data_IF_451188253387
#
_entry.id   IF_451188253387
#
_cell.length_a   1.000
_cell.length_b   1.000
_cell.length_c   1.000
_cell.angle_alpha   90.00
_cell.angle_beta   90.00
_cell.angle_gamma   90.00
#
_symmetry.space_group_name_H-M   'P 1'
#
loop_
_entity.id
_entity.type
_entity.pdbx_description
1 polymer ?
#
# COMPACT_ATOMS: atom_id res chain seq x y z
N UNK A 1 30.35 -21.50 25.40
CA UNK A 1 29.31 -20.75 25.32
C UNK A 1 28.96 -19.10 24.52
N UNK A 2 30.04 -18.49 24.60
CA UNK A 2 30.32 -17.01 23.90
C UNK A 2 29.64 -17.03 22.28
N UNK A 3 29.43 -18.27 21.37
CA UNK A 3 28.70 -18.42 19.92
C UNK A 3 27.31 -18.15 19.56
N UNK A 4 26.68 -18.53 20.72
CA UNK A 4 24.98 -18.39 20.84
C UNK A 4 24.95 -16.74 21.29
N UNK A 5 24.87 -16.28 21.84
CA UNK A 5 25.00 -14.69 22.16
C UNK A 5 24.77 -13.82 20.94
N UNK A 6 26.05 -14.39 20.05
CA UNK A 6 26.39 -13.41 18.92
C UNK A 6 25.28 -14.01 17.18
N UNK A 7 25.30 -14.87 17.41
CA UNK A 7 24.15 -15.64 16.87
C UNK A 7 22.81 -15.41 16.64
N UNK A 8 22.76 -14.64 17.74
CA UNK A 8 20.80 -14.15 17.96
C UNK A 8 20.76 -12.52 17.88
N UNK A 9 22.29 -12.20 17.85
CA UNK A 9 22.22 -11.04 17.54
C UNK A 9 22.35 -10.63 15.85
N UNK A 10 23.23 -11.62 15.10
CA UNK A 10 23.16 -11.49 13.76
C UNK A 10 21.99 -11.46 13.22
N UNK A 11 21.06 -12.25 13.64
CA UNK A 11 19.46 -12.90 13.34
C UNK A 11 18.53 -11.77 13.21
N UNK A 12 18.76 -10.95 14.72
CA UNK A 12 17.94 -9.46 15.01
C UNK A 12 18.68 -8.16 13.68
N UNK A 13 19.85 -8.31 13.21
CA UNK A 13 20.26 -8.11 12.27
C UNK A 13 19.81 -7.97 11.07
N UNK A 14 19.61 -8.87 10.62
CA UNK A 14 19.37 -9.66 9.34
C UNK A 14 17.74 -8.86 9.75
N UNK A 15 16.99 -9.71 10.40
CA UNK A 15 15.54 -8.65 10.51
C UNK A 15 15.22 -7.44 10.42
N UNK A 16 16.30 -6.48 11.17
CA UNK A 16 16.20 -5.48 10.90
C UNK A 16 16.50 -4.55 9.66
N UNK A 17 17.49 -5.54 8.96
CA UNK A 17 17.81 -4.86 7.44
C UNK A 17 16.41 -4.94 6.79
N UNK A 18 15.85 -6.85 6.46
CA UNK A 18 14.52 -6.84 5.76
C UNK A 18 13.47 -5.92 6.29
N UNK A 19 12.82 -5.40 7.56
CA UNK A 19 11.45 -4.84 7.54
C UNK A 19 12.59 -2.78 7.05
N UNK A 20 13.48 -2.89 7.34
CA UNK A 20 14.31 -1.36 6.42
C UNK A 20 13.81 -1.40 5.18
N UNK A 21 14.08 -2.22 4.41
CA UNK A 21 13.56 -2.66 2.54
C UNK A 21 12.29 -2.51 2.89
N UNK A 22 11.68 -3.45 3.04
CA UNK A 22 9.95 -3.30 3.47
C UNK A 22 9.16 -1.94 3.38
N UNK A 23 10.05 -1.17 4.45
CA UNK A 23 9.63 0.10 4.78
C UNK A 23 9.96 0.74 3.40
N UNK A 24 10.94 0.81 2.80
CA UNK A 24 12.02 1.67 1.57
C UNK A 24 10.41 1.32 0.21
N UNK A 25 10.99 0.35 0.15
CA UNK A 25 9.95 -0.28 -1.01
C UNK A 25 8.08 0.34 -0.66
N UNK A 26 7.75 0.35 0.67
CA UNK A 26 6.02 0.19 1.04
C UNK A 26 6.39 2.10 0.55
N UNK A 27 7.37 3.02 0.65
CA UNK A 27 7.04 4.10 0.56
C UNK A 27 7.16 4.66 -0.88
N UNK A 28 8.38 4.06 -1.60
CA UNK A 28 8.38 4.28 -3.22
C UNK A 28 7.04 3.78 -3.99
N UNK A 29 6.18 3.12 -3.56
CA UNK A 29 4.85 2.75 -3.77
C UNK A 29 4.03 3.51 -3.11
N UNK A 30 4.17 3.75 -1.86
CA UNK A 30 3.47 5.35 -1.70
C UNK A 30 3.11 6.58 -2.30
N UNK A 31 4.66 6.72 -3.17
CA UNK A 31 4.74 8.13 -3.76
C UNK A 31 3.92 8.24 -4.97
N UNK A 32 4.52 7.14 -5.69
CA UNK A 32 4.04 6.71 -6.90
C UNK A 32 2.53 6.60 -6.67
N UNK A 33 1.82 5.91 -6.28
CA UNK A 33 0.07 6.17 -6.02
C UNK A 33 -0.20 7.33 -5.94
N UNK A 34 0.31 8.76 -4.79
CA UNK A 34 -0.15 10.05 -4.90
C UNK A 34 0.23 10.43 -5.88
N UNK A 35 1.68 10.22 -6.72
CA UNK A 35 2.03 10.71 -7.85
C UNK A 35 0.72 10.83 -8.70
N UNK A 36 0.74 9.20 -9.40
CA UNK A 36 -0.41 9.16 -10.60
C UNK A 36 -1.98 9.40 -10.11
N UNK A 37 -2.31 9.48 -8.67
CA UNK A 37 -3.52 10.01 -8.55
C UNK A 37 -4.04 11.73 -8.34
N UNK A 38 -2.57 12.19 -8.09
CA UNK A 38 -2.48 14.06 -8.75
C UNK A 38 -2.18 14.19 -10.07
N UNK A 39 -1.66 12.79 -10.68
CA UNK A 39 -1.83 13.08 -12.14
C UNK A 39 -3.16 13.17 -12.86
N UNK A 40 -3.70 12.62 -12.40
CA UNK A 40 -5.16 12.18 -12.88
C UNK A 40 -6.48 13.04 -12.43
N UNK A 41 -6.26 14.16 -12.18
CA UNK A 41 -7.27 15.39 -10.94
C UNK A 41 -8.51 15.07 -10.82
N UNK A 42 -9.04 15.72 -12.46
CA UNK A 42 -10.40 15.12 -12.24
C UNK A 42 -11.08 14.15 -12.98
N UNK A 43 -10.21 12.87 -12.36
CA UNK A 43 -10.78 11.53 -11.99
C UNK A 43 -10.18 10.81 -10.72
N UNK A 44 -9.98 11.79 -10.12
CA UNK A 44 -9.50 11.14 -8.17
C UNK A 44 -10.45 10.48 -7.47
N UNK A 45 -12.09 10.90 -7.69
CA UNK A 45 -13.15 10.06 -7.09
C UNK A 45 -13.13 8.45 -7.53
N UNK A 46 -12.67 8.29 -8.82
CA UNK A 46 -12.52 6.85 -8.95
C UNK A 46 -11.66 6.22 -8.60
N UNK A 47 -10.22 6.84 -7.91
CA UNK A 47 -8.93 5.70 -7.19
C UNK A 47 -9.66 5.53 -5.78
N UNK A 48 -11.08 6.21 -5.27
CA UNK A 48 -11.89 6.20 -3.70
C UNK A 48 -13.37 5.87 -3.77
N UNK A 49 -13.27 5.37 -4.55
CA UNK A 49 -15.42 5.34 -4.69
C UNK A 49 -15.32 4.20 -3.30
N UNK A 50 -16.29 5.19 -2.39
CA UNK A 50 -16.12 4.32 -1.03
C UNK A 50 -15.12 4.72 -0.24
N UNK A 51 -15.69 3.95 1.04
CA UNK A 51 -14.65 4.14 2.25
C UNK A 51 -13.53 3.57 2.15
N UNK A 52 -13.10 2.58 1.74
CA UNK A 52 -12.10 1.72 1.49
C UNK A 52 -12.03 1.20 0.15
N UNK A 53 -10.84 2.00 -1.01
CA UNK A 53 -10.40 0.75 -1.86
C UNK A 53 -9.39 0.12 -1.23
N UNK A 54 -9.50 -0.89 -1.13
CA UNK A 54 -8.06 -1.71 -0.69
C UNK A 54 -7.72 -2.64 -2.23
N UNK A 55 -7.08 -2.44 -2.68
CA UNK A 55 -5.90 -3.38 -3.28
C UNK A 55 -4.97 -4.07 -3.28
N UNK A 56 -5.85 -5.57 -2.42
CA UNK A 56 -5.85 -6.28 -1.63
C UNK A 56 -5.04 -7.19 -2.40
N UNK A 57 -3.69 -7.61 -2.00
CA UNK A 57 -2.42 -8.90 -2.36
C UNK A 57 -3.34 -10.11 -2.78
N UNK A 58 -4.41 -10.11 -3.38
CA UNK A 58 -5.33 -11.25 -3.26
C UNK A 58 -6.74 -11.23 -4.29
N UNK A 59 -7.05 -10.19 -4.06
CA UNK A 59 -8.34 -9.47 -5.16
C UNK A 59 -8.04 -8.10 -5.17
N UNK A 60 -7.72 -7.87 -6.31
CA UNK A 60 -7.89 -6.21 -7.08
C UNK A 60 -9.48 -6.01 -6.59
N UNK A 61 -9.59 -5.31 -6.11
CA UNK A 61 -10.91 -5.02 -5.85
C UNK A 61 -11.40 -3.74 -6.87
N UNK A 62 -11.80 -4.31 -7.63
CA UNK A 62 -12.18 -3.67 -8.82
C UNK A 62 -12.48 -1.97 -8.22
N UNK A 63 -12.30 -1.04 -8.69
CA UNK A 63 -12.79 0.30 -8.80
C UNK A 63 -14.09 0.42 -8.92
N UNK A 64 -15.06 0.92 -8.23
CA UNK A 64 -16.50 0.87 -8.28
C UNK A 64 -16.79 1.62 -9.30
N UNK A 65 -17.72 1.22 -10.50
CA UNK A 65 -18.29 1.73 -11.83
C UNK A 65 -18.11 3.40 -11.38
N UNK A 66 -16.74 4.12 -12.11
CA UNK A 66 -16.62 5.58 -11.88
C UNK A 66 -16.67 6.19 -12.95
N UNK A 67 -17.78 7.40 -13.20
CA UNK A 67 -17.86 7.95 -14.09
C UNK A 67 -17.46 9.34 -13.87
N UNK A 68 -16.47 9.62 -13.17
CA UNK A 68 -15.86 11.00 -12.88
C UNK A 68 -14.82 11.07 -13.87
N UNK A 69 -14.67 12.55 -14.62
CA UNK A 69 -13.95 12.74 -15.52
C UNK A 69 -13.83 12.02 -17.05
N UNK A 70 -13.58 12.35 -17.87
CA UNK A 70 -13.36 11.90 -19.16
C UNK A 70 -12.88 9.96 -19.46
N UNK A 71 -13.47 9.27 -20.29
CA UNK A 71 -13.19 8.07 -20.30
C UNK A 71 -11.90 7.76 -20.76
N UNK A 72 -10.83 8.42 -21.16
CA UNK A 72 -9.49 8.31 -20.78
C UNK A 72 -9.34 8.59 -19.65
N UNK A 73 -9.73 9.05 -18.21
CA UNK A 73 -9.32 9.53 -17.47
C UNK A 73 -10.00 7.87 -16.30
N UNK A 74 -10.80 7.69 -16.32
CA UNK A 74 -11.50 6.69 -15.88
C UNK A 74 -10.45 5.25 -16.35
N UNK A 75 -10.39 5.04 -18.03
CA UNK A 75 -9.21 3.97 -17.73
C UNK A 75 -8.42 4.08 -17.11
N UNK A 76 -7.16 5.22 -17.32
CA UNK A 76 -5.76 5.83 -16.24
C UNK A 76 -6.30 4.97 -15.03
N UNK A 77 -6.89 4.86 -14.29
CA UNK A 77 -7.33 5.43 -12.73
C UNK A 77 -7.58 3.58 -12.78
N UNK A 78 -8.11 2.95 -13.66
CA UNK A 78 -8.57 1.42 -13.62
C UNK A 78 -7.14 1.04 -13.79
N UNK A 79 -6.52 1.50 -14.96
CA UNK A 79 -5.10 0.65 -15.72
C UNK A 79 -4.03 0.89 -13.88
N UNK A 80 -3.95 1.77 -13.61
CA UNK A 80 -3.23 2.18 -12.14
C UNK A 80 -3.65 1.31 -11.19
N UNK A 81 -4.93 1.13 -10.58
CA UNK A 81 -5.43 0.26 -9.49
C UNK A 81 -4.90 -0.62 -9.86
N UNK A 82 -4.69 -1.79 -11.15
CA UNK A 82 -4.61 -3.04 -11.67
C UNK A 82 -3.08 -3.29 -11.73
N UNK A 83 -2.37 -2.15 -12.31
CA UNK A 83 -0.75 -1.96 -11.50
C UNK A 83 -0.53 -2.09 -10.34
N UNK A 84 -0.86 -1.03 -9.56
CA UNK A 84 -0.72 -1.72 -8.26
C UNK A 84 -1.01 -2.71 -7.35
N UNK A 85 -1.94 -3.17 -7.79
CA UNK A 85 -2.59 -4.65 -7.34
C UNK A 85 -1.68 -5.72 -7.89
N UNK A 86 -1.04 -5.82 -8.45
CA UNK A 86 -0.09 -6.80 -9.50
C UNK A 86 1.47 -6.28 -8.86
N UNK A 87 1.74 -4.84 -8.36
CA UNK A 87 3.25 -4.94 -7.86
C UNK A 87 2.62 -5.21 -5.98
N UNK A 88 1.91 -4.87 -5.35
CA UNK A 88 1.44 -5.46 -4.12
C UNK A 88 1.27 -6.99 -3.69
N UNK A 89 0.92 -7.56 -5.00
CA UNK A 89 1.05 -9.13 -5.05
C UNK A 89 2.55 -9.67 -5.07
N UNK A 90 3.12 -8.77 -5.23
CA UNK A 90 4.89 -9.06 -5.04
C UNK A 90 5.43 -9.50 -6.22
N UNK A 91 4.58 -9.59 -7.53
CA UNK A 91 4.97 -9.74 -9.02
C UNK A 91 6.57 -9.61 -9.42
N UNK A 92 7.04 -8.37 -8.15
CA UNK A 92 7.87 -7.15 -8.54
C UNK A 92 9.28 -7.57 -8.14
N UNK A 93 9.69 -8.84 -7.59
CA UNK A 93 10.88 -9.64 -6.93
C UNK A 93 10.64 -11.14 -6.94
N UNK A 94 10.88 -11.95 -8.22
CA UNK A 94 10.72 -13.77 -7.38
C UNK A 94 12.64 -13.77 -8.03
N UNK A 95 13.02 -14.16 -6.85
CA UNK A 95 14.40 -14.38 -7.02
C UNK A 95 14.21 -15.99 -6.59
N UNK A 96 14.76 -16.97 -7.45
CA UNK A 96 14.50 -18.83 -7.30
C UNK A 96 13.46 -19.67 -7.19
N UNK A 97 11.94 -18.81 -8.14
CA UNK A 97 10.97 -19.20 -7.71
C UNK A 97 10.21 -18.63 -6.52
N UNK A 98 10.95 -17.97 -5.37
CA UNK A 98 10.72 -17.50 -4.03
C UNK A 98 10.32 -15.96 -4.67
N UNK A 99 9.11 -15.00 -4.15
CA UNK A 99 8.93 -13.40 -4.18
C UNK A 99 10.50 -13.64 -2.73
N UNK A 100 10.95 -12.34 -3.19
CA UNK A 100 12.23 -12.18 -2.88
C UNK A 100 13.00 -10.75 -2.68
N UNK A 101 11.97 -9.84 -2.09
CA UNK A 101 11.89 -8.62 -1.09
C UNK A 101 10.66 -7.76 -1.70
N UNK A 102 9.35 -8.78 -2.14
CA UNK A 102 7.80 -8.11 -2.02
C UNK A 102 7.55 -7.96 -0.44
N UNK A 103 7.18 -6.58 -0.04
CA UNK A 103 6.15 -6.60 1.04
C UNK A 103 5.44 -7.27 1.61
N UNK A 104 5.61 -8.42 2.99
CA UNK A 104 4.84 -9.50 2.84
C UNK A 104 2.95 -9.81 3.37
N UNK A 105 2.46 -9.90 2.14
CA UNK A 105 0.95 -9.63 2.64
C UNK A 105 0.56 -8.40 1.88
N UNK A 106 1.43 -7.57 1.25
CA UNK A 106 1.18 -6.59 1.07
C UNK A 106 -0.67 -5.75 0.60
N UNK A 107 -1.27 -4.96 1.16
CA UNK A 107 -2.06 -4.26 0.92
C UNK A 107 -1.98 -2.96 0.37
N UNK A 108 -2.90 -2.65 -0.76
CA UNK A 108 -2.39 -0.68 -0.84
C UNK A 108 -3.82 -0.49 -0.78
N UNK A 109 -4.60 0.67 0.29
CA UNK A 109 -5.61 1.80 0.64
C UNK A 109 -5.91 3.06 0.19
N UNK A 110 -7.00 3.29 -0.96
CA UNK A 110 -6.96 4.93 -1.13
C UNK A 110 -8.42 5.24 -0.49
N UNK A 111 -8.38 5.60 0.29
CA UNK A 111 -9.81 6.28 0.98
C UNK A 111 -9.85 8.13 1.05
N UNK A 112 -11.49 8.63 0.71
CA UNK A 112 -11.45 9.85 0.90
C UNK A 112 -11.72 10.51 1.83
N UNK A 113 -11.19 10.63 2.88
CA UNK A 113 -10.95 11.50 4.03
C UNK A 113 -12.03 13.00 3.97
N UNK A 114 -12.26 13.15 2.86
CA UNK A 114 -13.26 14.48 2.83
C UNK A 114 -13.19 14.39 1.41
N UNK A 115 -14.51 14.08 0.72
CA UNK A 115 -14.50 14.07 -0.40
C UNK A 115 -15.11 15.23 -1.02
N UNK A 116 -15.60 16.16 -0.06
CA UNK A 116 -15.79 17.73 -0.47
C UNK A 116 -14.60 18.20 -0.82
N UNK A 117 -13.60 17.98 0.60
CA UNK A 117 -12.49 19.01 0.00
C UNK A 117 -11.82 18.18 -1.02
N UNK A 118 -11.76 17.22 -1.34
CA UNK A 118 -10.91 15.90 -2.35
C UNK A 118 -9.74 15.68 -1.65
N UNK A 119 -9.42 15.45 0.06
CA UNK A 119 -8.63 15.36 0.47
C UNK A 119 -9.00 13.35 0.62
N UNK A 120 -7.74 12.60 0.44
CA UNK A 120 -7.97 11.40 -0.05
C UNK A 120 -6.39 10.99 1.22
N UNK A 121 -6.45 10.21 1.66
CA UNK A 121 -5.44 9.23 2.70
C UNK A 121 -5.53 7.73 1.70
N UNK A 122 -3.93 7.72 1.66
CA UNK A 122 -3.28 6.61 0.46
C UNK A 122 -2.60 5.63 2.07
N UNK A 123 -2.77 4.35 1.79
CA UNK A 123 -2.04 3.47 3.08
C UNK A 123 -1.43 2.48 2.28
N UNK A 124 -0.74 2.34 2.95
CA UNK A 124 0.32 1.10 2.15
C UNK A 124 0.50 0.73 3.46
N UNK A 125 -0.05 -1.04 3.72
CA UNK A 125 -0.05 -1.78 4.63
C UNK A 125 0.58 -3.29 4.70
N UNK A 126 1.62 -3.62 5.32
CA UNK A 126 1.90 -4.96 5.29
C UNK A 126 2.03 -5.69 6.81
N UNK A 127 2.97 -7.16 6.05
CA UNK A 127 3.01 -7.90 7.34
C UNK A 127 4.97 -7.38 8.16
N UNK A 128 4.78 -7.56 9.11
CA UNK A 128 6.23 -7.00 9.60
C UNK A 128 6.43 -8.30 10.27
N UNK A 129 7.92 -8.62 10.71
CA UNK A 129 8.88 -9.82 10.80
C UNK A 129 8.41 -9.66 12.52
N UNK A 130 8.41 -8.84 13.02
CA UNK A 130 8.23 -9.32 14.01
C UNK A 130 6.68 -7.90 15.32
N UNK A 131 5.76 -8.34 16.19
CA UNK A 131 5.21 -7.94 16.73
C UNK A 131 5.24 -6.44 17.29
N UNK A 132 4.51 -5.20 17.49
CA UNK A 132 4.96 -3.79 17.43
C UNK A 132 3.61 -3.57 17.66
N UNK A 133 3.71 -2.14 18.37
CA UNK A 133 2.27 -1.57 18.42
C UNK A 133 0.82 -1.82 16.74
N UNK A 134 -0.10 -2.08 17.05
CA UNK A 134 -1.22 -1.62 15.96
C UNK A 134 -1.81 -0.54 15.17
N UNK A 135 -0.91 -0.21 14.11
CA UNK A 135 -1.02 0.73 13.20
C UNK A 135 -2.67 1.07 13.20
N UNK A 136 -2.98 2.55 14.18
CA UNK A 136 -4.21 3.26 13.97
C UNK A 136 -5.15 3.52 12.87
N UNK A 137 -4.24 2.78 11.74
CA UNK A 137 -5.09 3.08 9.98
C UNK A 137 -5.52 1.97 10.03
N UNK A 138 -6.89 2.11 9.01
CA UNK A 138 -7.58 1.13 8.84
C UNK A 138 -7.52 0.02 8.22
N UNK A 139 -6.26 0.87 7.06
CA UNK A 139 -6.25 -0.35 5.68
C UNK A 139 -5.29 -2.08 6.29
N UNK A 140 -6.31 -2.81 5.95
CA UNK A 140 -5.23 -3.87 6.86
C UNK A 140 -5.61 -4.80 7.70
N UNK A 141 -6.11 -3.95 8.48
CA UNK A 141 -6.93 -4.27 9.41
C UNK A 141 -7.32 -5.80 10.19
N UNK A 142 -7.06 -6.50 10.39
CA UNK A 142 -7.59 -7.65 10.71
C UNK A 142 -7.16 -8.94 9.96
N UNK A 143 -6.53 -8.05 8.88
CA UNK A 143 -5.48 -9.41 7.42
C UNK A 143 -3.94 -10.32 8.00
N UNK A 144 -3.74 -9.73 8.80
CA UNK A 144 -2.37 -10.24 9.14
C UNK A 144 -2.23 -11.05 10.30
N UNK A 145 -3.05 -11.53 11.01
CA UNK A 145 -3.70 -12.19 12.11
C UNK A 145 -3.41 -12.01 13.06
N UNK A 146 -2.47 -11.27 13.64
CA UNK A 146 -2.38 -10.52 14.84
C UNK A 146 -2.02 -9.17 14.56
N UNK A 147 -2.51 -8.05 15.21
CA UNK A 147 -3.10 -6.56 14.49
C UNK A 147 -1.17 -5.98 14.35
N UNK A 148 -0.89 -6.26 16.08
CA UNK A 148 0.75 -5.81 16.17
C UNK A 148 1.23 -6.40 14.91
N UNK A 149 1.41 -7.33 14.19
CA UNK A 149 2.34 -7.98 13.11
C UNK A 149 2.20 -6.71 11.71
N UNK A 150 0.88 -5.79 11.97
CA UNK A 150 0.66 -4.78 10.69
C UNK A 150 1.77 -3.49 10.79
N UNK A 151 2.24 -3.46 9.67
CA UNK A 151 3.10 -2.49 9.33
C UNK A 151 2.21 -1.48 8.44
N UNK A 152 2.39 -0.04 8.43
CA UNK A 152 1.56 0.63 7.57
C UNK A 152 2.40 2.26 7.33
N UNK A 153 2.32 2.72 6.68
CA UNK A 153 2.95 3.97 6.42
C UNK A 153 1.22 4.63 5.24
N UNK A 154 1.43 6.00 5.48
CA UNK A 154 0.49 6.92 5.15
C UNK A 154 0.34 7.57 4.16
N UNK A 155 -0.26 9.02 3.56
CA UNK A 155 0.27 9.92 3.20
C UNK A 155 -1.29 10.97 3.33
N UNK A 156 -1.54 11.43 3.64
CA UNK A 156 -2.61 12.56 2.73
C UNK A 156 -2.46 14.12 1.45
N UNK A 157 -3.46 13.12 0.51
CA UNK A 157 -2.87 14.38 -0.72
C UNK A 157 -4.60 14.66 -0.67
N UNK A 158 -4.23 16.46 -1.18
CA UNK A 158 -5.64 17.03 -1.26
C UNK A 158 -5.40 17.29 -2.92
N UNK A 159 -6.45 17.20 -3.83
CA UNK A 159 -6.36 17.64 -5.07
C UNK A 159 -6.95 18.46 -5.60
N UNK A 160 -6.52 19.66 -6.16
CA UNK A 160 -6.96 20.57 -6.14
C UNK A 160 -7.77 20.51 -7.52
N UNK A 161 -8.86 21.28 -7.31
CA UNK A 161 -9.99 21.84 -8.16
C UNK A 161 -9.59 22.42 -9.32
N UNK A 162 -9.80 21.93 -10.90
CA UNK A 162 -9.38 22.88 -11.73
C UNK A 162 -11.14 23.33 -11.90
N UNK A 163 -10.93 24.73 -11.58
CA UNK A 163 -12.26 25.57 -12.44
C UNK A 163 -11.49 26.19 -13.28
#
# INVERSE_FOLDING_TARGET
MALLGTAGLIARSSQSEMESYQRVQALTLLQDMAARLNGNRQAAPCYASGTIITTAGSATVAPPACTVGSAAQVAIANADLAAWGTELLGSAEISGGKAVGAMIGALGCIEAVDAANQIYRITVAWQGLAKTAAPALPCGSGQFGNDANRRAVSIQVRIGVLS
#
